data_IF_892594951428
#
_entry.id   IF_892594951428
#
_cell.length_a   1.000
_cell.length_b   1.000
_cell.length_c   1.000
_cell.angle_alpha   90.00
_cell.angle_beta   90.00
_cell.angle_gamma   90.00
#
_symmetry.space_group_name_H-M   'P 1'
#
loop_
_entity.id
_entity.type
_entity.pdbx_description
1 polymer ?
#
# COMPACT_ATOMS: atom_id res chain seq x y z
N UNK A 1 16.20 15.94 -7.09
CA UNK A 1 14.91 16.94 -7.26
C UNK A 1 13.13 16.21 -7.84
N UNK A 2 13.96 15.04 -8.45
CA UNK A 2 12.54 14.45 -9.19
C UNK A 2 11.42 14.06 -8.16
N UNK A 3 11.97 13.48 -7.15
CA UNK A 3 11.09 12.95 -5.17
C UNK A 3 10.92 13.92 -4.88
N UNK A 4 11.73 15.31 -4.25
CA UNK A 4 11.34 16.23 -3.83
C UNK A 4 10.22 17.10 -3.94
N UNK A 5 10.06 17.05 -5.62
CA UNK A 5 9.03 17.90 -6.26
C UNK A 5 7.66 17.72 -5.75
N UNK A 6 8.02 15.90 -5.91
CA UNK A 6 6.26 15.07 -5.83
C UNK A 6 6.06 15.44 -4.08
N UNK A 7 7.36 15.01 -4.04
CA UNK A 7 6.67 14.69 -1.88
C UNK A 7 6.00 16.79 -1.83
N UNK A 8 6.92 17.58 -2.49
CA UNK A 8 6.07 18.66 -1.80
C UNK A 8 4.81 19.08 -2.27
N UNK A 9 4.51 18.65 -4.08
CA UNK A 9 3.36 18.31 -4.19
C UNK A 9 2.16 17.85 -2.73
N UNK A 10 2.84 16.53 -2.82
CA UNK A 10 1.88 15.84 -1.51
C UNK A 10 1.22 16.81 -0.65
N UNK A 11 2.19 17.51 -0.21
CA UNK A 11 2.12 18.33 0.88
C UNK A 11 1.34 19.45 0.88
N UNK A 12 1.27 19.99 -0.54
CA UNK A 12 0.28 20.99 -0.55
C UNK A 12 -1.25 20.44 -0.66
N UNK A 13 -0.97 19.70 -1.97
CA UNK A 13 -2.53 18.76 -2.18
C UNK A 13 -2.70 17.85 -1.11
N UNK A 14 -2.54 17.34 -0.42
CA UNK A 14 -2.68 16.42 0.26
C UNK A 14 -3.20 17.36 1.77
N UNK A 15 -1.63 17.78 2.23
CA UNK A 15 -2.29 18.29 3.34
C UNK A 15 -3.11 19.91 3.24
N UNK A 16 -2.37 20.71 2.53
CA UNK A 16 -3.06 22.03 2.70
C UNK A 16 -4.67 22.49 1.82
N UNK A 17 -5.05 21.73 0.21
CA UNK A 17 -5.79 21.48 0.04
C UNK A 17 -6.62 21.01 0.47
N UNK A 18 -6.98 19.62 0.98
CA UNK A 18 -7.65 19.11 1.76
C UNK A 18 -8.04 20.05 3.28
N UNK A 19 -8.05 20.67 3.29
CA UNK A 19 -8.03 21.48 4.45
C UNK A 19 -7.40 21.20 5.90
N UNK A 20 -6.22 20.51 5.73
CA UNK A 20 -5.51 19.80 6.37
C UNK A 20 -4.59 20.73 7.28
N UNK A 21 -3.18 19.95 7.75
CA UNK A 21 -2.21 20.71 8.18
C UNK A 21 -0.95 20.08 7.41
N UNK A 22 0.07 20.91 6.80
CA UNK A 22 1.78 20.72 6.38
C UNK A 22 2.32 20.88 7.22
N UNK A 23 3.48 20.55 7.16
CA UNK A 23 4.56 19.89 8.23
C UNK A 23 5.56 21.60 8.33
N UNK A 24 4.99 22.37 9.40
CA UNK A 24 5.98 22.78 9.89
C UNK A 24 6.05 23.17 11.76
N UNK A 25 6.86 24.39 12.07
CA UNK A 25 7.20 24.19 13.52
C UNK A 25 5.65 24.05 14.83
N UNK A 26 4.86 24.51 14.41
CA UNK A 26 3.02 24.52 15.07
C UNK A 26 2.69 23.38 14.71
N UNK A 27 3.08 22.50 13.84
CA UNK A 27 2.02 21.31 13.56
C UNK A 27 3.03 20.21 13.60
N UNK A 28 4.20 20.30 14.35
CA UNK A 28 5.41 19.03 14.40
C UNK A 28 3.99 18.23 15.95
N UNK A 29 4.45 16.95 15.79
CA UNK A 29 3.72 16.04 16.51
C UNK A 29 4.60 15.59 17.90
N UNK A 30 4.05 15.34 18.70
CA UNK A 30 4.89 15.72 20.23
C UNK A 30 4.95 14.12 20.79
N UNK A 31 4.57 13.08 19.96
CA UNK A 31 4.62 11.62 19.91
C UNK A 31 4.90 11.14 18.49
N UNK A 32 6.22 10.32 18.14
CA UNK A 32 6.02 9.06 17.20
C UNK A 32 5.44 8.77 16.42
N UNK A 33 3.91 8.03 17.74
CA UNK A 33 3.13 7.70 17.53
C UNK A 33 1.83 7.87 16.82
N UNK A 34 1.73 9.03 16.58
CA UNK A 34 1.02 10.00 16.34
C UNK A 34 1.36 10.17 14.89
N UNK A 35 0.26 9.59 14.42
CA UNK A 35 0.54 9.36 12.30
C UNK A 35 -0.64 9.86 11.99
N UNK A 36 -0.53 10.84 11.49
CA UNK A 36 -1.78 11.47 11.04
C UNK A 36 -1.26 11.82 9.38
N UNK A 37 -2.43 11.70 8.80
CA UNK A 37 -2.17 11.86 7.18
C UNK A 37 -3.08 12.79 6.25
N UNK A 38 -3.38 13.32 5.95
CA UNK A 38 -4.30 14.38 4.46
C UNK A 38 -4.12 13.78 2.68
N UNK A 39 -5.03 13.34 2.85
CA UNK A 39 -5.46 12.88 1.29
C UNK A 39 -6.29 14.03 0.35
N UNK A 40 -6.28 14.45 -1.24
CA UNK A 40 -6.89 14.62 -2.00
C UNK A 40 -6.94 13.61 -2.95
N UNK A 41 -8.28 13.00 -3.17
CA UNK A 41 -8.83 12.32 -4.48
C UNK A 41 -9.32 13.10 -5.39
N UNK A 42 -8.40 12.61 -6.97
CA UNK A 42 -9.26 12.79 -7.78
C UNK A 42 -10.01 11.76 -8.72
N UNK A 43 -11.30 11.95 -8.94
CA UNK A 43 -12.52 10.47 -9.33
C UNK A 43 -12.64 11.09 -10.30
N UNK A 44 -12.26 10.17 -11.43
CA UNK A 44 -12.30 10.61 -12.91
C UNK A 44 -13.15 9.56 -13.93
N UNK A 45 -14.24 9.72 -14.36
CA UNK A 45 -15.08 8.78 -14.88
C UNK A 45 -14.24 8.73 -16.79
N UNK A 46 -13.57 7.96 -16.74
CA UNK A 46 -12.64 7.54 -18.41
C UNK A 46 -13.68 7.46 -19.59
N UNK A 47 -14.91 7.25 -19.15
CA UNK A 47 -15.90 7.01 -19.94
C UNK A 47 -16.37 8.66 -20.75
N UNK A 48 -15.95 9.67 -20.16
CA UNK A 48 -16.19 10.82 -20.56
C UNK A 48 -15.30 11.60 -21.94
N UNK A 49 -14.06 11.03 -21.83
CA UNK A 49 -13.01 10.90 -23.04
C UNK A 49 -13.14 10.60 -24.22
N UNK A 50 -13.23 11.15 -25.03
CA UNK A 50 -13.89 10.03 -26.02
C UNK A 50 -12.88 9.64 -27.07
N UNK A 51 -12.42 8.22 -26.82
CA UNK A 51 -11.13 7.01 -26.63
C UNK A 51 -11.83 5.61 -26.78
N UNK A 52 -12.10 5.55 -27.70
CA UNK A 52 -13.07 4.08 -28.37
C UNK A 52 -11.68 2.92 -28.41
N UNK A 53 -10.74 3.51 -28.99
CA UNK A 53 -9.72 2.31 -29.00
C UNK A 53 -8.90 2.51 -27.35
N UNK A 54 -9.07 3.10 -26.98
CA UNK A 54 -8.48 3.12 -25.10
C UNK A 54 -7.94 2.02 -24.72
N UNK A 55 -8.54 0.43 -24.53
CA UNK A 55 -8.59 -0.49 -24.06
C UNK A 55 -7.28 -1.13 -25.24
N UNK A 56 -7.90 -1.33 -26.42
CA UNK A 56 -6.77 -1.80 -27.70
C UNK A 56 -5.58 -1.13 -27.24
N UNK A 57 -5.32 0.34 -27.30
CA UNK A 57 -4.42 0.67 -26.94
C UNK A 57 -3.38 0.49 -25.68
N UNK A 58 -3.77 0.22 -25.04
CA UNK A 58 -3.58 0.19 -23.37
C UNK A 58 -3.03 -1.52 -23.45
N UNK A 59 -3.72 -2.39 -23.86
CA UNK A 59 -3.26 -4.09 -24.34
C UNK A 59 -2.30 -3.56 -24.58
N UNK A 60 -2.24 -3.29 -26.45
CA UNK A 60 -0.96 -3.14 -27.04
C UNK A 60 0.31 -2.66 -26.84
N UNK A 61 0.21 -1.80 -26.02
CA UNK A 61 1.82 -1.50 -25.01
C UNK A 61 1.97 -1.91 -23.90
N UNK A 62 1.07 -2.67 -23.10
CA UNK A 62 1.09 -3.43 -22.00
C UNK A 62 2.03 -4.65 -22.55
N UNK A 63 1.71 -5.28 -23.85
CA UNK A 63 2.10 -6.49 -24.83
C UNK A 63 3.60 -6.29 -24.77
N UNK A 64 3.99 -4.72 -25.50
CA UNK A 64 5.53 -4.27 -26.07
C UNK A 64 6.21 -3.69 -24.83
N UNK A 65 5.91 -3.50 -23.56
CA UNK A 65 6.61 -2.80 -23.22
C UNK A 65 7.07 -4.37 -22.06
N UNK A 66 6.34 -5.29 -21.87
CA UNK A 66 6.73 -6.73 -21.51
C UNK A 66 7.23 -7.51 -22.29
N UNK A 67 7.71 -7.16 -24.12
CA UNK A 67 8.60 -8.28 -24.55
C UNK A 67 9.87 -7.59 -24.60
N UNK A 68 10.63 -6.20 -23.70
CA UNK A 68 11.68 -6.20 -23.74
C UNK A 68 12.45 -7.30 -23.04
N UNK A 69 13.46 -7.09 -23.68
CA UNK A 69 14.98 -8.39 -23.33
C UNK A 69 15.36 -8.20 -21.34
N UNK A 70 14.94 -9.52 -20.64
CA UNK A 70 15.26 -9.19 -19.69
C UNK A 70 15.31 -10.92 -18.42
N UNK A 71 16.00 -11.15 -18.11
CA UNK A 71 16.49 -12.28 -17.25
C UNK A 71 15.08 -13.27 -16.79
N UNK A 72 15.07 -14.26 -16.97
CA UNK A 72 14.13 -15.13 -16.87
C UNK A 72 13.47 -14.90 -15.54
N UNK A 73 14.05 -14.79 -14.23
CA UNK A 73 14.04 -14.40 -12.73
C UNK A 73 13.11 -13.29 -12.21
N UNK A 74 13.33 -11.84 -13.56
CA UNK A 74 13.16 -10.55 -13.12
C UNK A 74 11.71 -10.17 -14.58
N UNK A 75 10.94 -10.71 -14.68
CA UNK A 75 9.83 -10.46 -15.87
C UNK A 75 9.83 -9.25 -15.62
N UNK A 76 9.30 -8.28 -16.55
CA UNK A 76 8.45 -6.88 -16.79
C UNK A 76 7.67 -6.74 -16.28
N UNK A 77 6.73 -6.45 -15.21
CA UNK A 77 5.58 -5.71 -14.81
C UNK A 77 5.00 -4.98 -15.10
N UNK A 78 3.39 -4.53 -14.88
CA UNK A 78 3.06 -3.54 -15.08
C UNK A 78 2.61 -3.21 -13.39
N UNK A 79 2.02 -1.64 -13.77
CA UNK A 79 2.04 -1.17 -12.23
C UNK A 79 0.61 -1.99 -11.57
N UNK A 80 0.94 -2.39 -10.44
CA UNK A 80 0.18 -3.03 -9.65
C UNK A 80 0.07 -4.65 -10.00
N UNK A 81 0.61 -5.08 -10.67
CA UNK A 81 0.76 -6.51 -11.33
C UNK A 81 2.03 -7.56 -9.85
N UNK A 82 2.54 -6.55 -9.41
CA UNK A 82 3.64 -6.98 -8.55
C UNK A 82 2.90 -7.54 -7.13
N UNK A 83 1.96 -6.36 -6.46
CA UNK A 83 0.82 -6.67 -5.56
C UNK A 83 -0.70 -7.99 -5.64
N UNK A 84 -0.89 -7.84 -7.40
CA UNK A 84 -1.65 -9.14 -7.91
C UNK A 84 -0.90 -10.44 -7.68
N UNK A 85 0.23 -10.64 -8.28
CA UNK A 85 0.81 -11.70 -8.09
C UNK A 85 1.30 -12.55 -6.23
N UNK A 86 1.74 -10.89 -5.60
CA UNK A 86 2.06 -11.16 -3.82
C UNK A 86 0.69 -11.30 -3.25
N UNK A 87 -0.52 -11.16 -3.55
CA UNK A 87 -1.71 -11.46 -3.02
C UNK A 87 -2.17 -12.64 -3.39
N UNK A 88 -2.12 -13.47 -4.80
CA UNK A 88 -2.57 -15.01 -5.12
C UNK A 88 -1.51 -15.80 -4.29
N UNK A 89 -0.13 -15.56 -4.05
CA UNK A 89 0.69 -16.24 -3.12
C UNK A 89 0.37 -16.36 -1.99
N UNK A 90 -0.04 -15.72 -1.46
CA UNK A 90 -0.39 -15.39 -0.12
C UNK A 90 -1.66 -15.86 0.17
N UNK A 91 -2.46 -16.12 -0.74
CA UNK A 91 -4.06 -16.30 -0.46
C UNK A 91 -3.66 -17.95 -0.67
N UNK A 92 -2.73 -18.59 -1.17
CA UNK A 92 -2.43 -20.02 -1.62
C UNK A 92 -1.74 -20.69 -0.13
N UNK A 93 -0.40 -19.88 -0.10
CA UNK A 93 0.66 -20.18 0.97
C UNK A 93 0.34 -19.63 2.34
N UNK A 94 -0.37 -18.73 2.59
CA UNK A 94 -0.60 -18.19 4.09
C UNK A 94 0.29 -16.86 3.35
N UNK A 95 -0.20 -15.88 4.85
CA UNK A 95 0.54 -14.42 4.95
C UNK A 95 1.42 -14.92 5.92
N UNK A 96 3.00 -14.51 5.64
CA UNK A 96 4.37 -14.90 5.84
C UNK A 96 4.57 -13.59 7.01
N UNK A 97 4.63 -13.78 8.30
CA UNK A 97 5.18 -12.63 9.44
C UNK A 97 6.43 -13.78 10.06
N UNK A 98 7.26 -12.80 10.68
CA UNK A 98 8.68 -13.04 11.34
C UNK A 98 8.44 -12.93 12.68
N UNK A 99 9.11 -14.24 13.17
CA UNK A 99 8.46 -14.66 15.22
C UNK A 99 8.84 -13.08 15.73
N UNK A 100 9.58 -12.53 15.49
CA UNK A 100 9.91 -11.09 16.04
C UNK A 100 8.00 -10.26 15.80
N UNK A 101 8.05 -9.91 14.66
CA UNK A 101 6.55 -9.30 14.64
C UNK A 101 5.29 -9.49 14.93
N UNK A 102 5.55 -10.88 15.05
CA UNK A 102 4.12 -11.91 15.46
C UNK A 102 4.37 -11.51 17.24
N UNK A 103 5.34 -12.01 17.70
CA UNK A 103 5.50 -11.53 19.34
C UNK A 103 5.38 -9.94 19.65
N UNK A 104 5.67 -9.63 19.24
CA UNK A 104 5.35 -7.79 19.18
C UNK A 104 3.75 -7.50 18.97
N UNK A 105 2.89 -8.23 18.60
CA UNK A 105 1.64 -8.11 17.75
C UNK A 105 0.98 -9.06 19.15
N UNK A 106 1.52 -9.89 19.88
CA UNK A 106 0.51 -10.93 20.79
C UNK A 106 0.70 -10.43 22.00
N UNK A 107 1.54 -9.21 22.34
CA UNK A 107 2.16 -8.76 23.39
C UNK A 107 1.22 -7.76 23.47
N UNK A 108 0.94 -6.50 22.28
CA UNK A 108 -0.16 -5.39 22.20
C UNK A 108 -1.36 -6.25 22.01
N UNK A 109 -1.72 -6.89 21.88
CA UNK A 109 -3.02 -7.78 22.57
C UNK A 109 -3.27 -7.87 23.40
N UNK A 110 -1.90 -8.40 24.62
CA UNK A 110 -2.75 -8.75 26.11
C UNK A 110 -2.90 -7.41 26.79
N UNK A 111 -1.75 -6.57 26.67
CA UNK A 111 -1.87 -5.15 27.36
C UNK A 111 -2.77 -3.95 27.10
N UNK A 112 -3.56 -4.19 26.01
CA UNK A 112 -4.79 -3.67 25.81
C UNK A 112 -6.17 -4.59 26.50
N UNK A 113 -5.54 -6.12 27.02
CA UNK A 113 -6.48 -6.59 28.02
C UNK A 113 -7.12 -8.08 27.09
N UNK A 114 -7.04 -8.01 25.94
CA UNK A 114 -7.25 -9.83 25.17
C UNK A 114 -6.78 -10.76 26.31
N UNK A 115 -8.08 -11.48 26.36
CA UNK A 115 -7.38 -12.73 27.71
C UNK A 115 -7.14 -13.88 27.27
N UNK A 116 -5.44 -14.51 27.99
CA UNK A 116 -4.57 -15.02 27.57
C UNK A 116 -5.52 -16.42 27.26
N UNK A 117 -6.71 -16.65 27.37
CA UNK A 117 -7.33 -18.02 26.77
C UNK A 117 -8.04 -17.85 25.27
N UNK A 118 -8.50 -16.97 25.21
CA UNK A 118 -8.82 -16.09 23.93
C UNK A 118 -7.82 -15.97 22.76
N UNK A 119 -6.28 -15.47 23.14
CA UNK A 119 -5.27 -15.35 22.75
C UNK A 119 -4.72 -16.98 22.37
N UNK A 120 -5.00 -17.83 22.77
CA UNK A 120 -4.31 -19.11 22.74
C UNK A 120 -5.14 -19.97 21.53
N UNK A 121 -6.72 -19.49 21.92
CA UNK A 121 -7.45 -20.53 21.30
C UNK A 121 -7.24 -20.16 19.83
N UNK A 122 -6.64 -18.24 19.31
CA UNK A 122 -6.51 -17.75 17.75
C UNK A 122 -5.13 -18.57 17.62
N UNK A 123 -3.90 -18.63 18.50
CA UNK A 123 -3.09 -19.21 17.82
C UNK A 123 -3.05 -20.86 17.10
N UNK A 124 -4.16 -21.60 17.96
CA UNK A 124 -4.54 -22.78 17.95
C UNK A 124 -5.10 -22.93 16.39
N UNK A 125 -5.93 -22.22 16.02
CA UNK A 125 -6.48 -22.35 14.81
C UNK A 125 -5.54 -21.08 14.10
N UNK A 126 -4.85 -21.20 14.09
CA UNK A 126 -3.77 -20.48 12.97
C UNK A 126 -2.72 -21.74 12.86
N UNK A 127 -2.84 -22.21 13.63
CA UNK A 127 -1.63 -23.52 13.41
C UNK A 127 -2.12 -24.52 12.33
N UNK A 128 -3.21 -24.68 12.27
CA UNK A 128 -4.21 -25.72 11.19
C UNK A 128 -4.33 -25.24 9.92
#
# INVERSE_FOLDING_TARGET
HKGYALAAMCEILGGALSGGKTTHQETLQTSPDAILNCMTTIIINPELFGAPDCSAQTEAFAEWVKASPHDDDKPILLPGEWEVNTRRERQEQGIPLDAGSWQAICDAARQIGMPEETLQAFCQQLAS
#
